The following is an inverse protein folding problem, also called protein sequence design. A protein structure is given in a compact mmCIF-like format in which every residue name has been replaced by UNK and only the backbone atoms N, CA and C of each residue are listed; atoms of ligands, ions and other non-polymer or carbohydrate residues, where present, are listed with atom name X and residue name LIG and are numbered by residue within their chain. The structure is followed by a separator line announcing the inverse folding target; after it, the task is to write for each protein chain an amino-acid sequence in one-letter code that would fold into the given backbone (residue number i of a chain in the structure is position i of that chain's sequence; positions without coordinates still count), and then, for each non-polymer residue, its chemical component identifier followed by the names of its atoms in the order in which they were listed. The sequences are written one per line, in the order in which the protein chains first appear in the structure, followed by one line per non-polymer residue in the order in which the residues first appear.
data_IF_675404785294
#
_entry.id   IF_675404785294
#
_cell.length_a   1.000
_cell.length_b   1.000
_cell.length_c   1.000
_cell.angle_alpha   90.00
_cell.angle_beta   90.00
_cell.angle_gamma   90.00
#
_symmetry.space_group_name_H-M   'P 1'
#
loop_
_entity.id
_entity.type
_entity.pdbx_description
1 polymer ?
#
# COMPACT_ATOMS: atom_id res chain seq x y z
N UNK A 1 -4.19 -4.54 22.85
CA UNK A 1 -4.87 -5.84 21.84
C UNK A 1 -3.98 -4.88 20.31
N UNK A 2 -3.96 -5.80 19.44
CA UNK A 2 -3.27 -5.50 18.22
C UNK A 2 -4.43 -5.18 17.58
N UNK A 3 -4.02 -3.89 16.81
CA UNK A 3 -5.49 -2.78 16.02
C UNK A 3 -5.75 -3.48 14.75
N UNK A 4 -7.10 -3.33 14.45
CA UNK A 4 -7.14 -3.75 12.83
C UNK A 4 -6.74 -3.93 11.80
N UNK A 5 -6.48 -4.78 10.97
CA UNK A 5 -5.94 -4.47 9.91
C UNK A 5 -6.95 -3.99 8.80
N UNK A 6 -6.52 -3.54 7.63
CA UNK A 6 -7.54 -2.75 6.35
C UNK A 6 -6.48 -3.25 5.24
N UNK A 7 -6.50 -3.98 4.95
CA UNK A 7 -5.50 -4.36 3.57
C UNK A 7 -5.34 -4.14 2.04
N UNK A 8 -4.81 -3.65 1.84
CA UNK A 8 -4.87 -2.97 -0.36
C UNK A 8 -3.97 -3.20 -0.93
N UNK A 9 -4.36 -4.07 -1.64
CA UNK A 9 -3.61 -4.82 -3.04
C UNK A 9 -3.16 -3.90 -4.00
N UNK A 10 -2.22 -4.13 -4.33
CA UNK A 10 -2.18 -3.78 -5.32
C UNK A 10 -2.39 -3.87 -6.87
N UNK A 11 -2.15 -3.84 -7.72
CA UNK A 11 -3.02 -3.54 -9.43
C UNK A 11 -2.93 -4.88 -10.09
N UNK A 12 -3.89 -5.18 -10.50
CA UNK A 12 -4.17 -7.19 -10.97
C UNK A 12 -3.80 -7.50 -9.57
N UNK A 13 -3.97 -6.88 -8.31
CA UNK A 13 -4.17 -8.03 -6.93
C UNK A 13 -5.64 -8.15 -6.61
N UNK A 14 -5.31 -9.18 -5.47
CA UNK A 14 -6.39 -9.63 -4.50
C UNK A 14 -5.68 -9.46 -3.26
N UNK A 15 -6.98 -9.79 -2.23
CA UNK A 15 -6.50 -9.81 -1.16
C UNK A 15 -5.43 -11.26 -0.48
N UNK A 16 -6.15 -12.65 -1.24
CA UNK A 16 -5.39 -13.59 -1.26
C UNK A 16 -4.02 -13.92 -2.48
N UNK A 17 -4.00 -13.04 -3.23
CA UNK A 17 -2.47 -13.15 -4.02
C UNK A 17 -1.67 -11.99 -3.12
N UNK A 18 -1.74 -11.17 -2.83
CA UNK A 18 -0.70 -10.22 -1.96
C UNK A 18 -1.16 -10.88 -0.49
N UNK A 19 -1.68 -11.09 0.18
CA UNK A 19 -1.95 -11.04 1.81
C UNK A 19 -2.07 -12.37 2.52
N UNK A 20 -2.57 -13.56 1.32
CA UNK A 20 -2.85 -14.59 1.65
C UNK A 20 -1.54 -15.33 2.65
N UNK A 21 -0.69 -15.74 2.56
CA UNK A 21 0.34 -16.18 3.18
C UNK A 21 0.24 -15.64 4.37
N UNK A 22 0.07 -13.86 4.74
CA UNK A 22 0.17 -13.50 6.16
C UNK A 22 -1.43 -13.81 6.79
N UNK A 23 -2.50 -14.22 6.26
CA UNK A 23 -3.48 -14.15 6.78
C UNK A 23 -3.51 -15.19 7.96
N UNK A 24 -3.00 -16.38 7.94
CA UNK A 24 -2.87 -16.87 8.96
C UNK A 24 -1.89 -16.60 10.02
N UNK A 25 -1.22 -15.58 9.43
CA UNK A 25 -0.40 -15.35 11.18
C UNK A 25 -1.15 -14.10 12.04
N UNK A 26 -2.18 -13.87 10.89
CA UNK A 26 -3.15 -13.05 11.78
C UNK A 26 -4.60 -12.99 12.21
N UNK A 27 -4.51 -14.33 12.64
CA UNK A 27 -5.72 -15.22 12.80
C UNK A 27 -6.70 -14.21 14.22
N UNK A 28 -5.20 -13.96 15.02
CA UNK A 28 -5.65 -13.31 15.96
C UNK A 28 -6.28 -12.19 16.09
N UNK A 29 -6.21 -11.50 14.86
CA UNK A 29 -6.36 -10.03 14.70
C UNK A 29 -7.79 -9.68 13.70
N UNK A 30 -8.28 -8.59 14.09
CA UNK A 30 -9.61 -8.26 13.07
C UNK A 30 -8.72 -7.74 11.55
N UNK A 31 -9.06 -8.34 10.53
CA UNK A 31 -8.15 -8.09 9.33
C UNK A 31 -9.95 -8.33 7.80
N UNK A 32 -9.47 -6.59 7.44
CA UNK A 32 -10.20 -6.15 6.60
C UNK A 32 -9.52 -6.03 5.29
N UNK A 33 -9.73 -7.13 4.07
CA UNK A 33 -9.09 -6.95 2.54
C UNK A 33 -10.63 -5.86 1.67
N UNK A 34 -10.00 -4.88 1.17
CA UNK A 34 -10.42 -3.88 0.67
C UNK A 34 -10.53 -4.82 -1.04
N UNK A 35 -11.37 -4.47 -1.39
CA UNK A 35 -11.19 -5.06 -3.14
C UNK A 35 -11.47 -3.93 -3.76
N UNK A 36 -10.37 -3.91 -4.69
CA UNK A 36 -10.29 -2.30 -5.19
C UNK A 36 -11.14 -2.37 -6.28
N UNK A 37 -11.57 -1.19 -6.93
CA UNK A 37 -12.62 -1.08 -8.03
C UNK A 37 -11.96 -1.71 -9.30
N UNK A 38 -13.09 -2.26 -10.18
CA UNK A 38 -12.45 -3.34 -10.96
C UNK A 38 -11.66 -4.24 -10.92
N UNK A 39 -11.24 -4.78 -9.11
CA UNK A 39 -10.70 -6.25 -9.31
C UNK A 39 -11.69 -7.07 -8.48
N UNK A 40 -12.08 -7.77 -9.44
CA UNK A 40 -12.78 -9.13 -9.21
C UNK A 40 -13.99 -9.69 -10.55
N UNK A 41 -14.00 -10.42 -10.78
CA UNK A 41 -14.79 -10.89 -11.98
C UNK A 41 -16.16 -9.70 -12.06
N UNK A 42 -16.78 -9.96 -10.62
CA UNK A 42 -18.20 -8.98 -11.13
C UNK A 42 -18.11 -7.22 -10.76
N UNK A 43 -16.86 -6.86 -10.45
CA UNK A 43 -16.94 -5.71 -10.30
C UNK A 43 -16.51 -4.35 -11.03
N UNK A 44 -17.48 -3.85 -11.66
CA UNK A 44 -17.36 -2.52 -12.26
C UNK A 44 -16.31 -1.62 -12.52
N UNK A 45 -15.45 -1.43 -13.37
CA UNK A 45 -14.37 -0.25 -13.59
C UNK A 45 -14.82 0.98 -13.65
N UNK A 46 -14.82 2.16 -12.40
CA UNK A 46 -15.52 3.53 -12.21
C UNK A 46 -14.99 4.13 -13.08
N UNK A 47 -15.39 5.58 -13.87
CA UNK A 47 -14.48 6.18 -14.13
C UNK A 47 -13.20 7.25 -13.53
N UNK A 48 -13.67 6.91 -12.20
CA UNK A 48 -12.84 7.64 -11.31
C UNK A 48 -12.06 6.42 -10.28
N UNK A 49 -11.16 5.80 -10.37
CA UNK A 49 -10.40 4.39 -10.09
C UNK A 49 -9.87 4.47 -8.87
N UNK A 50 -9.00 5.67 -9.04
CA UNK A 50 -8.11 5.96 -7.68
C UNK A 50 -8.66 6.28 -6.45
N UNK A 51 -9.87 7.77 -7.19
CA UNK A 51 -10.86 7.49 -6.01
C UNK A 51 -11.64 7.27 -5.70
N UNK A 52 -12.33 6.28 -6.22
CA UNK A 52 -13.30 5.11 -5.90
C UNK A 52 -12.44 4.18 -5.02
N UNK A 53 -11.49 4.09 -5.01
CA UNK A 53 -10.59 3.15 -4.79
C UNK A 53 -10.22 3.64 -2.87
N UNK A 54 -9.64 4.86 -2.89
CA UNK A 54 -9.72 5.78 -1.23
C UNK A 54 -10.97 5.58 -0.76
N UNK A 55 -12.11 5.99 -1.77
CA UNK A 55 -13.07 6.28 -1.11
C UNK A 55 -13.79 4.40 -0.01
N UNK A 56 -13.38 3.40 -0.51
CA UNK A 56 -13.51 1.62 -0.14
C UNK A 56 -12.85 1.64 0.93
N UNK A 57 -11.50 2.18 1.18
CA UNK A 57 -10.09 2.21 2.04
C UNK A 57 -11.44 3.35 3.43
N UNK A 58 -11.91 4.11 3.31
CA UNK A 58 -12.28 5.17 3.95
C UNK A 58 -13.34 4.60 4.76
N UNK A 59 -14.19 3.76 3.47
CA UNK A 59 -15.33 3.33 3.91
C UNK A 59 -15.23 2.12 5.39
N UNK A 60 -14.09 1.21 4.63
CA UNK A 60 -13.60 0.20 5.31
C UNK A 60 -13.33 0.36 6.55
N UNK A 61 -12.60 1.63 6.94
CA UNK A 61 -12.38 2.27 8.13
C UNK A 61 -13.20 2.66 8.92
N UNK A 62 -14.72 3.21 8.40
CA UNK A 62 -15.58 3.80 8.87
C UNK A 62 -15.82 3.06 9.83
N UNK A 63 -16.38 1.53 8.99
CA UNK A 63 -17.32 0.57 9.81
C UNK A 63 -16.68 -0.32 10.96
N UNK A 64 -15.29 0.10 11.17
CA UNK A 64 -14.46 -0.53 12.56
C UNK A 64 -14.69 0.21 13.59
N UNK A 65 -14.60 -0.09 15.20
CA UNK A 65 -15.43 0.40 16.16
C UNK A 65 -13.41 1.21 16.73
N UNK A 66 -12.37 0.65 16.45
CA UNK A 66 -11.80 0.93 16.54
C UNK A 66 -10.20 1.56 15.59
N UNK A 67 -9.73 2.35 16.11
CA UNK A 67 -8.49 2.74 15.04
C UNK A 67 -8.01 1.83 14.46
N UNK A 68 -7.93 1.29 13.23
CA UNK A 68 -7.29 0.69 12.14
C UNK A 68 -5.80 1.01 11.57
N UNK A 69 -4.86 -0.23 11.09
CA UNK A 69 -3.57 0.00 10.62
C UNK A 69 -4.16 -0.55 9.20
N UNK A 70 -3.62 0.81 8.38
CA UNK A 70 -3.80 0.74 6.76
C UNK A 70 -2.46 -0.39 6.14
N UNK A 71 -2.23 -1.38 5.65
CA UNK A 71 -1.40 -1.78 5.13
C UNK A 71 -1.74 -1.86 3.05
N UNK A 72 -0.86 -1.42 2.83
CA UNK A 72 -0.75 -0.97 1.09
C UNK A 72 0.49 -1.74 0.60
N UNK A 73 0.11 -2.56 -0.48
CA UNK A 73 1.57 -2.93 -1.40
C UNK A 73 1.38 -2.60 -2.56
N UNK A 74 2.64 -2.83 -3.27
CA UNK A 74 3.06 -1.98 -4.60
C UNK A 74 2.66 -0.42 -4.67
N UNK A 75 2.72 -0.09 -6.23
CA UNK A 75 2.29 1.55 -6.03
C UNK A 75 1.22 1.79 -6.14
N UNK A 76 -0.08 1.02 -6.72
CA UNK A 76 -1.36 1.42 -6.05
C UNK A 76 -1.87 1.32 -5.00
N UNK A 77 -2.07 -0.14 -4.01
CA UNK A 77 -2.09 -0.05 -3.04
C UNK A 77 -1.71 0.72 -2.00
N UNK A 78 0.21 1.13 -2.30
CA UNK A 78 0.27 1.64 -0.88
C UNK A 78 -0.14 3.43 -1.36
N UNK A 79 -0.09 3.92 -2.42
CA UNK A 79 -0.78 4.98 -2.49
C UNK A 79 -2.32 5.38 -2.28
N UNK A 80 -3.27 4.44 -2.30
CA UNK A 80 -4.23 4.06 -1.82
C UNK A 80 -4.34 4.60 -0.38
N UNK A 81 -3.70 3.54 0.26
CA UNK A 81 -3.70 3.22 1.64
C UNK A 81 -2.96 4.77 2.05
N UNK A 82 -2.01 5.80 1.58
CA UNK A 82 -1.29 6.69 1.81
C UNK A 82 -2.47 7.85 1.48
N UNK A 83 -3.25 7.89 0.78
CA UNK A 83 -4.14 9.27 0.47
C UNK A 83 -5.73 8.92 1.54
N UNK A 84 -6.15 7.56 1.97
CA UNK A 84 -6.84 7.11 2.11
C UNK A 84 -6.28 7.66 4.04
N UNK A 85 -4.96 7.20 4.30
CA UNK A 85 -4.68 8.14 5.73
C UNK A 85 -5.36 9.70 5.60
N UNK A 86 -4.60 10.45 4.63
CA UNK A 86 -4.58 11.78 4.98
C UNK A 86 -6.56 12.46 4.93
N UNK A 87 -7.39 11.63 5.36
CA UNK A 87 -8.64 11.69 5.18
C UNK A 87 -9.48 11.08 6.19
N UNK A 88 -8.63 10.20 7.17
CA UNK A 88 -9.29 9.53 8.45
C UNK A 88 -8.79 9.77 9.49
N UNK A 89 -7.73 10.33 9.50
CA UNK A 89 -7.44 11.37 10.77
C UNK A 89 -7.27 10.17 12.03
N UNK A 90 -7.84 10.34 13.25
CA UNK A 90 -7.47 9.41 14.24
C UNK A 90 -8.52 8.17 14.02
N UNK A 91 -9.18 7.65 12.81
CA UNK A 91 -9.59 6.70 12.66
C UNK A 91 -8.72 5.25 12.05
N UNK A 92 -7.55 5.74 11.94
CA UNK A 92 -6.47 5.19 11.78
C UNK A 92 -5.17 5.36 12.61
N UNK A 93 -4.30 4.77 12.56
CA UNK A 93 -3.04 4.50 13.78
C UNK A 93 -1.91 4.95 13.05
N UNK A 94 -1.89 4.37 11.73
CA UNK A 94 -0.66 4.49 10.90
C UNK A 94 -0.83 3.69 9.48
N UNK A 95 0.20 3.77 8.80
CA UNK A 95 0.50 3.48 7.41
C UNK A 95 1.17 2.55 7.48
N UNK A 96 1.13 0.65 6.75
CA UNK A 96 2.19 0.41 6.45
C UNK A 96 2.36 0.19 4.85
N UNK A 97 3.60 0.62 4.65
CA UNK A 97 3.73 0.53 2.66
C UNK A 97 4.80 -0.87 2.46
N UNK A 98 4.69 -1.25 1.22
CA UNK A 98 5.77 -2.12 1.12
C UNK A 98 5.65 -2.55 -0.82
N UNK A 99 7.18 -2.74 -1.00
CA UNK A 99 7.31 -2.52 -2.80
C UNK A 99 7.22 -1.08 -3.11
N UNK A 100 7.13 -0.14 -2.23
CA UNK A 100 7.04 1.00 -2.28
C UNK A 100 8.21 2.23 -2.83
N UNK A 101 8.39 3.47 -3.21
CA UNK A 101 8.99 4.19 -3.59
C UNK A 101 8.85 5.94 -3.66
N UNK A 102 9.15 6.44 -2.19
CA UNK A 102 8.75 7.84 -2.25
C UNK A 102 9.56 8.42 -2.95
N UNK A 103 10.24 8.36 -3.97
CA UNK A 103 11.25 9.12 -4.97
C UNK A 103 11.36 8.51 -6.78
N UNK A 104 10.03 7.71 -6.11
CA UNK A 104 10.46 7.25 -7.78
C UNK A 104 9.53 8.37 -8.54
N UNK A 105 9.73 8.35 -9.53
CA UNK A 105 9.56 9.60 -11.02
C UNK A 105 7.92 9.26 -11.59
N UNK A 106 7.08 9.57 -11.74
CA UNK A 106 5.83 9.40 -12.71
C UNK A 106 6.29 8.82 -13.96
N UNK A 107 7.64 9.29 -14.63
CA UNK A 107 7.89 8.76 -15.92
C UNK A 107 8.82 7.45 -15.98
N UNK A 108 9.12 7.12 -14.85
CA UNK A 108 8.91 6.00 -14.98
C UNK A 108 8.40 4.43 -14.69
N UNK A 109 7.41 5.00 -13.72
CA UNK A 109 6.02 4.57 -13.71
C UNK A 109 5.32 4.22 -14.46
N UNK A 110 5.03 4.62 -15.18
CA UNK A 110 4.36 5.25 -16.40
C UNK A 110 4.92 4.42 -17.40
N UNK A 111 6.37 4.00 -17.46
CA UNK A 111 7.14 3.15 -18.04
C UNK A 111 6.89 1.75 -17.69
N UNK A 112 7.17 1.56 -16.70
CA UNK A 112 6.99 0.50 -15.96
C UNK A 112 5.83 -0.24 -16.16
N UNK A 113 4.67 0.21 -15.75
CA UNK A 113 2.89 0.13 -16.26
C UNK A 113 3.03 -0.11 -17.81
N UNK A 114 3.34 0.43 -18.54
CA UNK A 114 3.37 0.05 -20.14
C UNK A 114 4.08 -0.95 -20.72
N UNK A 115 4.96 -1.17 -19.64
CA UNK A 115 5.67 -2.44 -20.32
C UNK A 115 5.00 -3.49 -19.48
N UNK A 116 4.44 -3.70 -18.88
CA UNK A 116 3.48 -4.78 -17.76
C UNK A 116 2.66 -4.68 -18.70
N UNK A 117 1.73 -3.85 -19.40
CA UNK A 117 0.53 -4.06 -20.21
C UNK A 117 1.38 -4.63 -21.43
N UNK A 118 2.31 -4.45 -22.24
CA UNK A 118 2.26 -5.15 -23.16
C UNK A 118 3.11 -6.42 -22.88
N UNK A 119 3.40 -6.43 -21.72
CA UNK A 119 3.53 -8.04 -21.77
C UNK A 119 2.53 -9.10 -21.68
N UNK A 120 1.72 -8.02 -20.73
CA UNK A 120 0.27 -8.84 -20.35
C UNK A 120 -0.52 -9.53 -21.63
N UNK A 121 -0.59 -8.15 -22.54
CA UNK A 121 -1.00 -8.27 -23.95
C UNK A 121 -0.47 -9.57 -24.86
N UNK A 122 1.36 -10.11 -24.73
CA UNK A 122 1.93 -11.10 -25.40
C UNK A 122 1.67 -12.07 -24.87
N UNK A 123 1.22 -12.26 -23.47
CA UNK A 123 1.28 -13.64 -22.89
C UNK A 123 -0.56 -13.90 -22.43
N UNK A 124 -1.00 -15.47 -23.55
CA UNK A 124 -2.09 -15.42 -23.57
C UNK A 124 -2.22 -16.25 -22.12
N UNK A 125 -1.32 -16.95 -22.04
CA UNK A 125 -1.62 -17.34 -19.95
C UNK A 125 -2.00 -16.90 -19.27
N UNK A 126 -1.19 -15.17 -18.93
CA UNK A 126 -1.31 -13.94 -17.85
C UNK A 126 -2.56 -13.44 -18.57
N UNK A 127 -3.25 -13.16 -19.72
CA UNK A 127 -4.49 -12.93 -20.26
C UNK A 127 -5.55 -13.52 -19.56
N UNK A 128 -5.43 -14.90 -19.78
CA UNK A 128 -6.52 -15.59 -19.24
C UNK A 128 -6.61 -16.37 -17.44
N UNK A 129 -5.38 -15.56 -16.67
CA UNK A 129 -5.32 -16.20 -15.56
C UNK A 129 -6.22 -14.70 -14.56
N UNK A 130 -6.00 -13.27 -15.36
CA UNK A 130 -6.16 -11.94 -15.37
C UNK A 130 -7.64 -12.25 -15.60
N UNK A 131 -8.12 -12.68 -16.24
CA UNK A 131 -9.54 -12.49 -17.17
C UNK A 131 -10.39 -13.05 -16.50
N UNK A 132 -9.39 -14.58 -15.73
CA UNK A 132 -10.64 -15.63 -14.43
C UNK A 132 -10.61 -14.68 -13.18
N UNK A 133 -9.74 -13.55 -13.13
CA UNK A 133 -9.32 -12.67 -11.54
C UNK A 133 -10.58 -11.76 -11.47
N UNK A 134 -10.26 -11.10 -12.40
CA UNK A 134 -10.94 -9.44 -12.64
C UNK A 134 -12.02 -9.39 -14.06
N UNK A 135 -12.41 -10.94 -14.17
CA UNK A 135 -13.36 -10.79 -15.28
C UNK A 135 -12.90 -9.93 -16.87
N UNK A 136 -13.48 -9.96 -18.07
CA UNK A 136 -13.00 -9.45 -19.70
C UNK A 136 -12.55 -7.97 -19.26
N UNK A 137 -13.33 -7.01 -18.70
CA UNK A 137 -12.62 -5.60 -18.39
C UNK A 137 -11.57 -5.83 -17.79
N UNK A 138 -10.48 -6.83 -17.65
CA UNK A 138 -9.08 -6.62 -16.71
C UNK A 138 -8.08 -5.70 -17.77
N UNK A 139 -8.04 -5.79 -19.21
CA UNK A 139 -7.53 -4.76 -20.00
C UNK A 139 -7.83 -3.68 -20.14
N UNK A 140 -8.93 -2.96 -19.81
CA UNK A 140 -9.47 -1.55 -19.27
C UNK A 140 -9.45 -1.31 -18.19
N UNK A 141 -9.20 -1.91 -17.16
CA UNK A 141 -8.35 -1.37 -15.88
C UNK A 141 -7.32 -1.43 -15.89
N UNK A 142 -6.37 -2.03 -16.89
CA UNK A 142 -4.68 -1.24 -17.01
C UNK A 142 -5.15 -0.26 -17.55
N UNK A 143 -5.55 0.23 -18.88
CA UNK A 143 -5.59 1.39 -19.56
C UNK A 143 -5.93 2.76 -18.63
N UNK A 144 -7.10 2.47 -17.72
CA UNK A 144 -7.60 3.35 -17.43
C UNK A 144 -6.46 3.78 -16.03
N UNK A 145 -5.64 2.75 -15.43
CA UNK A 145 -4.39 3.30 -14.28
C UNK A 145 -3.78 3.81 -14.86
N UNK A 146 -3.47 3.42 -16.15
CA UNK A 146 -2.35 4.10 -17.19
C UNK A 146 -2.70 5.53 -17.04
N UNK A 147 -3.97 5.73 -17.79
CA UNK A 147 -4.48 7.13 -18.08
C UNK A 147 -4.64 8.08 -16.77
N UNK A 148 -5.01 7.34 -15.43
CA UNK A 148 -5.46 7.96 -14.74
C UNK A 148 -3.75 9.09 -13.72
N UNK A 149 -3.05 8.20 -13.90
CA UNK A 149 -1.43 8.11 -13.35
C UNK A 149 -1.15 9.14 -14.41
N UNK A 150 -1.35 9.12 -15.81
CA UNK A 150 -0.89 10.11 -16.94
C UNK A 150 -1.05 11.33 -16.66
N UNK A 151 -2.54 11.65 -16.40
CA UNK A 151 -3.72 12.71 -16.17
C UNK A 151 -3.11 13.36 -14.70
N UNK A 152 -2.28 12.77 -14.03
CA UNK A 152 -2.61 13.39 -12.47
C UNK A 152 -3.91 13.34 -11.62
N UNK A 153 -4.82 12.23 -12.10
CA UNK A 153 -5.70 11.72 -11.05
C UNK A 153 -5.09 10.89 -10.04
N UNK A 154 -4.43 9.75 -10.50
CA UNK A 154 -3.96 8.90 -9.72
C UNK A 154 -2.24 9.29 -9.42
N UNK A 155 -2.45 10.04 -8.11
CA UNK A 155 -1.20 10.96 -7.41
C UNK A 155 -0.73 10.00 -6.66
N UNK A 156 0.70 9.53 -6.74
CA UNK A 156 1.71 8.84 -6.05
C UNK A 156 1.92 9.79 -4.67
N UNK A 157 1.93 9.99 -3.58
CA UNK A 157 2.05 10.17 -2.31
C UNK A 157 4.24 10.25 -2.59
N UNK A 158 4.82 11.33 -2.41
CA UNK A 158 6.14 11.47 -2.09
C UNK A 158 6.79 11.67 -1.03
N UNK A 159 7.86 12.35 -0.54
CA UNK A 159 8.78 12.38 0.39
C UNK A 159 8.50 13.50 0.76
N UNK A 160 7.53 14.42 0.46
CA UNK A 160 7.06 15.83 0.94
C UNK A 160 5.50 15.62 1.25
N UNK A 161 4.63 14.49 0.95
CA UNK A 161 3.39 14.17 1.21
C UNK A 161 3.82 13.53 2.58
N UNK A 162 4.85 12.74 3.25
CA UNK A 162 5.14 11.89 4.38
C UNK A 162 5.23 13.31 5.54
N UNK A 163 5.58 14.72 5.07
CA UNK A 163 5.51 15.22 6.38
C UNK A 163 4.45 16.28 6.71
N UNK A 164 3.20 15.74 5.77
CA UNK A 164 1.76 15.65 6.00
C UNK A 164 0.79 15.13 6.63
N UNK A 165 1.44 13.88 6.67
CA UNK A 165 0.26 13.09 7.46
C UNK A 165 0.80 13.01 9.13
N UNK A 166 -0.47 12.69 9.29
CA UNK A 166 -0.70 13.16 11.06
C UNK A 166 -0.21 11.49 11.53
N UNK A 167 0.05 10.80 10.74
CA UNK A 167 -0.22 9.16 11.24
C UNK A 167 1.19 8.56 11.00
N UNK A 168 2.01 7.57 12.20
CA UNK A 168 3.11 6.94 11.68
C UNK A 168 3.02 6.45 10.78
N UNK A 169 4.63 6.42 9.39
CA UNK A 169 4.41 5.46 8.58
C UNK A 169 5.05 4.14 8.04
N UNK A 170 4.86 3.35 8.05
CA UNK A 170 6.59 2.22 8.03
C UNK A 170 6.56 1.95 6.60
N UNK A 171 8.07 1.91 5.92
CA UNK A 171 7.87 1.49 4.62
C UNK A 171 8.94 0.47 4.88
N UNK A 172 8.48 -0.79 4.38
CA UNK A 172 8.74 -2.43 4.34
C UNK A 172 8.76 -2.73 3.17
N UNK A 173 10.11 -2.67 2.14
CA UNK A 173 10.71 -2.86 1.19
C UNK A 173 11.00 -4.55 1.03
N UNK A 174 11.60 -5.24 0.08
CA UNK A 174 12.26 -6.10 0.14
C UNK A 174 13.48 -5.74 -0.69
N UNK A 175 14.82 -6.82 -0.21
CA UNK A 175 16.00 -6.21 -0.94
C UNK A 175 16.43 -6.67 -2.43
N UNK A 176 15.42 -7.60 -3.30
CA UNK A 176 15.53 -7.88 -4.51
C UNK A 176 15.81 -7.29 -5.41
N UNK A 177 14.95 -6.46 -5.72
CA UNK A 177 14.97 -4.95 -6.37
C UNK A 177 15.70 -4.42 -5.95
N UNK A 178 16.43 -3.37 -6.44
CA UNK A 178 17.73 -2.65 -5.99
C UNK A 178 16.59 -1.35 -5.99
N UNK A 179 16.07 -0.84 -6.26
CA UNK A 179 15.32 0.48 -6.82
C UNK A 179 14.68 0.95 -5.25
N UNK A 180 14.07 -0.21 -4.74
CA UNK A 180 13.17 -0.39 -3.87
C UNK A 180 13.97 -0.54 -2.37
N UNK A 181 15.14 -1.24 -2.08
CA UNK A 181 15.87 -1.69 -1.57
C UNK A 181 16.75 -0.35 -0.85
N UNK A 182 17.17 0.83 -1.83
CA UNK A 182 17.79 2.04 -1.78
C UNK A 182 16.55 3.19 -1.36
N UNK A 183 15.23 2.91 -1.50
CA UNK A 183 13.76 3.79 -1.98
C UNK A 183 14.00 3.94 0.25
N UNK A 184 14.24 3.50 0.80
CA UNK A 184 14.51 3.19 2.20
C UNK A 184 15.50 4.65 2.62
N UNK A 185 16.35 4.81 2.25
CA UNK A 185 17.11 6.09 2.50
C UNK A 185 16.70 7.14 2.53
N UNK A 186 16.12 7.91 1.46
CA UNK A 186 15.50 8.89 1.56
C UNK A 186 14.80 9.51 2.59
N UNK A 187 13.89 8.47 3.03
CA UNK A 187 12.88 8.49 4.02
C UNK A 187 13.05 8.17 5.26
N UNK A 188 14.19 7.72 5.84
CA UNK A 188 14.28 7.20 6.80
C UNK A 188 14.76 7.76 8.44
N UNK A 189 14.78 9.24 7.70
CA UNK A 189 14.61 10.85 8.97
C UNK A 189 12.92 10.46 9.16
N UNK A 190 12.21 10.16 8.26
CA UNK A 190 10.69 10.87 7.71
C UNK A 190 9.50 9.50 8.50
N UNK A 191 10.11 8.35 8.05
CA UNK A 191 9.64 7.63 8.48
C UNK A 191 9.97 5.99 9.17
N UNK A 192 9.70 5.13 9.92
CA UNK A 192 9.73 3.69 9.77
C UNK A 192 10.26 3.21 8.88
N UNK A 193 11.25 2.55 8.52
CA UNK A 193 12.33 1.62 7.30
C UNK A 193 12.72 0.05 7.83
N UNK A 194 12.08 -0.31 6.62
CA UNK A 194 12.79 -1.96 6.86
C UNK A 194 12.63 -2.30 5.19
N UNK A 195 14.37 -3.40 5.20
CA UNK A 195 14.09 -3.79 3.85
C UNK A 195 14.48 -5.35 4.46
N UNK A 196 13.97 -6.36 3.98
CA UNK A 196 13.81 -7.65 4.01
C UNK A 196 14.81 -8.27 3.17
N UNK A 197 15.31 -9.23 4.01
CA UNK A 197 15.87 -9.98 3.23
C UNK A 197 15.36 -11.55 2.15
N UNK A 198 15.69 -11.58 1.09
CA UNK A 198 15.08 -12.50 -0.13
C UNK A 198 13.81 -11.94 -0.38
N UNK A 199 12.92 -10.84 0.05
CA UNK A 199 12.01 -10.69 -0.40
C UNK A 199 12.23 -9.60 -1.88
N UNK A 200 11.27 -9.89 -2.83
CA UNK A 200 10.69 -8.39 -3.72
C UNK A 200 9.80 -7.94 -3.99
N UNK A 201 9.48 -7.20 -5.12
CA UNK A 201 8.47 -6.13 -5.14
C UNK A 201 6.60 -6.74 -3.91
N UNK A 202 7.21 -7.96 -3.67
CA UNK A 202 5.30 -8.47 -3.37
C UNK A 202 6.07 -8.66 -1.25
N UNK A 203 6.54 -7.85 -0.55
CA UNK A 203 6.75 -8.57 0.40
C UNK A 203 6.03 -9.38 1.23
N UNK A 204 4.66 -8.95 1.60
CA UNK A 204 3.94 -10.09 2.22
C UNK A 204 3.50 -11.47 1.48
N UNK A 205 4.21 -11.90 0.28
CA UNK A 205 3.92 -12.98 -0.17
C UNK A 205 5.20 -13.65 -0.20
N UNK A 206 6.75 -13.01 -0.46
CA UNK A 206 7.37 -13.34 -0.51
C UNK A 206 8.37 -14.00 0.82
N UNK A 207 7.93 -12.80 1.46
CA UNK A 207 8.56 -13.12 3.21
C UNK A 207 7.12 -12.98 4.22
N UNK A 208 6.43 -13.45 4.33
CA UNK A 208 4.93 -13.21 4.85
C UNK A 208 5.31 -13.24 6.79
N UNK A 209 6.21 -14.27 7.19
CA UNK A 209 6.55 -13.95 8.34
C UNK A 209 7.33 -13.22 9.25
N UNK A 210 8.27 -12.71 8.28
CA UNK A 210 8.88 -11.66 8.46
C UNK A 210 8.15 -10.17 8.06
N UNK A 211 7.67 -10.30 7.71
CA UNK A 211 6.02 -8.91 6.74
C UNK A 211 5.33 -9.17 8.13
N UNK A 212 4.91 -9.86 8.38
CA UNK A 212 3.74 -9.76 9.45
C UNK A 212 4.05 -9.74 10.99
N UNK A 213 5.34 -10.28 11.63
CA UNK A 213 6.20 -9.59 12.27
C UNK A 213 6.26 -7.73 12.40
N UNK A 214 7.09 -7.67 11.51
CA UNK A 214 7.28 -6.56 11.01
C UNK A 214 6.12 -5.31 11.36
N UNK A 215 5.23 -5.66 10.87
CA UNK A 215 3.75 -5.17 10.99
C UNK A 215 3.24 -5.10 12.74
N UNK A 216 3.42 -6.16 13.22
CA UNK A 216 2.94 -6.06 14.52
C UNK A 216 4.19 -5.59 15.42
N UNK A 217 5.05 -5.36 14.95
CA UNK A 217 6.66 -4.89 15.63
C UNK A 217 5.99 -2.90 15.88
N UNK A 218 5.78 -2.70 14.73
CA UNK A 218 5.29 -1.50 14.47
C UNK A 218 4.28 -1.24 15.07
N UNK A 219 2.68 -1.78 14.69
CA UNK A 219 1.78 -1.25 15.70
C UNK A 219 1.91 -1.41 16.96
N UNK A 220 2.84 -2.26 17.70
CA UNK A 220 3.34 -2.02 19.06
C UNK A 220 3.72 -0.70 19.51
N UNK A 221 4.79 -0.48 18.56
CA UNK A 221 6.10 1.07 18.78
C UNK A 221 4.70 2.15 18.79
N UNK A 222 4.16 1.67 17.69
CA UNK A 222 3.06 3.19 17.79
C UNK A 222 2.24 3.27 19.13
N UNK A 223 1.92 2.12 19.73
CA UNK A 223 1.33 1.84 21.01
C UNK A 223 2.10 3.07 22.16
N UNK A 224 3.10 1.89 21.96
CA UNK A 224 3.67 3.07 23.12
C UNK A 224 4.63 4.15 22.61
N UNK A 225 4.54 5.04 21.67
CA UNK A 225 4.83 6.02 21.26
C UNK A 225 6.22 6.18 20.62
N UNK A 226 6.48 5.41 20.40
CA UNK A 226 8.21 4.45 19.90
C UNK A 226 8.34 4.92 18.71
N UNK A 227 7.60 5.56 17.58
CA UNK A 227 8.26 5.66 16.11
C UNK A 227 9.47 6.78 15.60
N UNK A 228 9.72 6.70 14.47
CA UNK A 228 10.60 7.99 13.93
C UNK A 228 9.61 9.23 14.37
N UNK A 229 8.33 9.02 13.62
CA UNK A 229 7.43 9.89 13.70
C UNK A 229 6.96 10.75 15.60
N UNK A 230 6.92 9.90 16.40
CA UNK A 230 6.88 10.46 17.89
C UNK A 230 8.04 11.18 18.41
N UNK A 231 9.60 10.75 17.79
CA UNK A 231 10.50 10.95 18.40
C UNK A 231 10.44 12.59 17.67
N UNK A 232 10.21 12.69 16.75
CA UNK A 232 9.95 14.19 15.98
C UNK A 232 8.98 14.82 16.20
N UNK A 233 7.95 14.72 16.66
CA UNK A 233 6.72 15.76 17.29
C UNK A 233 7.36 15.45 18.73
N UNK A 234 7.89 14.87 19.70
CA UNK A 234 8.49 15.50 21.03
C UNK A 234 9.46 16.86 21.00
N UNK A 235 10.50 16.30 20.16
CA UNK A 235 11.89 17.40 19.71
C UNK A 235 10.84 18.58 18.68
N UNK A 236 9.99 18.99 18.72
CA UNK A 236 9.56 19.92 17.82
C UNK A 236 8.65 20.70 19.03
N UNK A 237 7.83 19.89 20.14
CA UNK A 237 7.27 20.85 21.11
C UNK A 237 8.55 21.22 22.24
N UNK A 238 9.67 20.27 22.41
CA UNK A 238 10.28 20.93 23.50
C UNK A 238 11.71 22.45 22.60
N UNK A 239 11.61 22.42 21.43
CA UNK A 239 12.22 23.28 20.77
C UNK A 239 11.20 24.63 20.54
N UNK A 240 9.82 25.35 21.36
CA UNK A 240 9.42 25.47 21.47
C UNK A 240 9.05 26.33 23.05
N UNK A 241 9.90 26.30 24.13
CA UNK A 241 9.64 26.44 25.08
C UNK A 241 10.77 27.08 25.88
#
# INVERSE_FOLDING_TARGET
MASPLILVPGLLGTADLHYGPCLPLWADRSVTAVELPGHGADDPVPEKLSHTAVERVVAAAALGSEPSLLVGVSYLGSAVALRAAAELGDRIRGVVVSGYSFTAQDATLRRWLSGFIRLAERSPDTGRHFEKLHGPQWPHLLTLTLEELSSGRLRLPDRDHLGHLDVPVLLANGALLEAERIAVQPVAAAADVAVLPAAGHLVPKDSPRLFATLVDDFDARITTRRTTFHERRAAQHDGES
#
